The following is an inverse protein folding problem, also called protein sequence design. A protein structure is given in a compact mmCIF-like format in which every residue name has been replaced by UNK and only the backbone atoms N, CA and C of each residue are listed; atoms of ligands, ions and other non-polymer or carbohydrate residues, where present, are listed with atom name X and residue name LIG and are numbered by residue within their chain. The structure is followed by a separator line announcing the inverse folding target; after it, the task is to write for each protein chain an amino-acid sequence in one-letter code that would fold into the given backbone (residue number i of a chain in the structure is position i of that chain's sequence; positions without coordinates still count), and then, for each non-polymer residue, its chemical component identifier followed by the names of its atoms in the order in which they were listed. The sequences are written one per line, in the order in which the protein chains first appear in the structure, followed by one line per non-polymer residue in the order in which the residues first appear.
data_IF_588270767671
#
_entry.id   IF_588270767671
#
_cell.length_a   1.000
_cell.length_b   1.000
_cell.length_c   1.000
_cell.angle_alpha   90.00
_cell.angle_beta   90.00
_cell.angle_gamma   90.00
#
_symmetry.space_group_name_H-M   'P 1'
#
loop_
_entity.id
_entity.type
_entity.pdbx_description
1 polymer ?
#
# COMPACT_ATOMS: atom_id res chain seq x y z
N UNK A 1 9.77 -7.83 10.44
CA UNK A 1 10.34 -7.27 8.80
C UNK A 1 11.90 -8.05 8.74
N UNK A 2 12.01 -8.47 7.64
CA UNK A 2 13.78 -8.73 7.25
C UNK A 2 14.59 -7.50 5.92
N UNK A 3 15.80 -8.01 6.44
CA UNK A 3 16.76 -6.80 5.43
C UNK A 3 17.44 -7.39 4.74
N UNK A 4 17.62 -6.95 3.37
CA UNK A 4 18.25 -7.85 2.26
C UNK A 4 18.82 -6.10 1.46
N UNK A 5 20.14 -5.85 1.73
CA UNK A 5 21.37 -5.24 1.08
C UNK A 5 22.44 -5.74 0.74
N UNK A 6 22.76 -4.93 -0.45
CA UNK A 6 24.19 -5.28 -0.59
C UNK A 6 25.39 -5.04 0.63
N UNK A 7 26.00 -5.90 0.85
CA UNK A 7 27.05 -6.58 1.18
C UNK A 7 28.48 -5.31 1.42
N UNK A 8 28.84 -4.60 1.28
CA UNK A 8 29.82 -3.32 0.51
C UNK A 8 30.28 -1.89 1.50
N UNK A 9 29.46 -1.69 2.46
CA UNK A 9 30.01 -0.65 3.99
C UNK A 9 29.06 0.35 3.19
N UNK A 10 28.30 0.86 2.38
CA UNK A 10 27.83 1.78 1.36
C UNK A 10 26.12 1.39 2.01
N UNK A 11 25.84 3.35 1.80
CA UNK A 11 24.43 3.98 2.37
C UNK A 11 23.45 3.56 0.85
N UNK A 12 22.58 3.05 1.01
CA UNK A 12 21.59 2.71 -0.26
C UNK A 12 20.20 3.09 0.06
N UNK A 13 19.14 4.22 -1.06
CA UNK A 13 18.03 4.05 -0.78
C UNK A 13 17.45 2.82 -0.57
N UNK A 14 16.17 2.82 0.27
CA UNK A 14 15.13 1.95 1.49
C UNK A 14 13.98 1.88 0.22
N UNK A 15 13.63 0.53 0.28
CA UNK A 15 12.09 0.10 -0.02
C UNK A 15 11.56 -0.67 1.10
N UNK A 16 10.49 -0.74 1.67
CA UNK A 16 9.61 -1.25 2.08
C UNK A 16 8.32 -1.63 1.50
N UNK A 17 8.62 -2.72 1.71
CA UNK A 17 7.70 -3.88 0.83
C UNK A 17 6.30 -4.71 1.92
N UNK A 18 4.96 -4.39 1.10
CA UNK A 18 4.43 -4.57 2.26
C UNK A 18 3.48 -5.62 1.01
N UNK A 19 3.27 -7.07 1.62
CA UNK A 19 2.60 -7.81 0.87
C UNK A 19 0.88 -7.97 0.86
N UNK A 20 0.20 -8.17 0.14
CA UNK A 20 -0.96 -8.33 -0.59
C UNK A 20 -1.40 -9.76 0.47
N UNK A 21 -2.68 -10.26 0.09
CA UNK A 21 -3.65 -11.01 0.79
C UNK A 21 -5.05 -10.29 1.30
N UNK A 22 -5.55 -9.45 0.45
CA UNK A 22 -6.93 -9.17 1.29
C UNK A 22 -7.07 -8.85 2.33
N UNK A 23 -6.06 -7.95 3.34
CA UNK A 23 -6.25 -8.18 4.89
C UNK A 23 -6.35 -9.20 5.72
N UNK A 24 -6.21 -9.95 5.35
CA UNK A 24 -6.72 -11.67 6.19
C UNK A 24 -5.70 -12.61 5.94
N UNK A 25 -4.84 -12.57 4.86
CA UNK A 25 -3.92 -13.80 4.46
C UNK A 25 -2.43 -12.97 3.95
N UNK A 26 -1.42 -13.99 3.39
CA UNK A 26 -0.23 -13.71 3.29
C UNK A 26 0.96 -13.32 4.75
N UNK A 27 1.66 -13.13 4.09
CA UNK A 27 3.22 -12.36 4.87
C UNK A 27 4.31 -12.13 4.17
N UNK A 28 4.98 -11.59 5.29
CA UNK A 28 6.56 -11.14 4.37
C UNK A 28 7.20 -11.88 3.28
N UNK A 29 7.25 -13.42 3.88
CA UNK A 29 7.46 -14.31 2.78
C UNK A 29 7.51 -14.04 1.41
N UNK A 30 6.15 -14.04 0.79
CA UNK A 30 5.80 -12.78 -0.60
C UNK A 30 6.58 -12.18 -0.99
N UNK A 31 6.74 -11.70 -0.55
CA UNK A 31 8.44 -10.35 -1.30
C UNK A 31 9.38 -10.92 -0.73
N UNK A 32 9.99 -11.87 -0.60
CA UNK A 32 11.27 -12.03 -0.64
C UNK A 32 12.03 -12.53 -1.70
N UNK A 33 11.11 -13.35 -2.61
CA UNK A 33 12.35 -13.16 -4.19
C UNK A 33 12.26 -12.10 -4.37
N UNK A 34 11.44 -11.23 -4.86
CA UNK A 34 11.64 -9.42 -5.11
C UNK A 34 12.32 -8.89 -4.74
N UNK A 35 12.62 -8.66 -3.09
CA UNK A 35 13.08 -8.45 -1.71
C UNK A 35 14.58 -8.26 -2.64
N UNK A 36 15.24 -9.85 -2.61
CA UNK A 36 16.27 -10.45 -2.95
C UNK A 36 17.12 -9.49 -4.52
N UNK A 37 16.15 -10.06 -5.01
CA UNK A 37 16.38 -9.39 -6.40
C UNK A 37 16.42 -7.72 -6.61
N UNK A 38 15.71 -6.91 -5.90
CA UNK A 38 15.92 -5.37 -5.91
C UNK A 38 17.13 -5.28 -5.31
N UNK A 39 17.40 -5.64 -3.82
CA UNK A 39 19.07 -5.82 -3.63
C UNK A 39 20.05 -5.87 -3.78
N UNK A 40 19.88 -6.55 -4.97
CA UNK A 40 21.25 -7.10 -5.74
C UNK A 40 21.24 -5.76 -7.18
N UNK A 41 20.28 -4.75 -7.05
CA UNK A 41 20.38 -3.66 -7.53
C UNK A 41 20.78 -2.42 -6.96
N UNK A 42 21.46 -2.38 -5.47
CA UNK A 42 21.54 -1.43 -4.94
C UNK A 42 20.59 -0.72 -4.40
N UNK A 43 20.06 -1.29 -3.61
CA UNK A 43 18.58 -1.24 -2.89
C UNK A 43 18.59 -1.72 -1.50
N UNK A 44 18.68 -1.14 0.02
CA UNK A 44 17.95 -1.94 1.03
C UNK A 44 16.27 -2.36 0.55
N UNK A 45 16.32 -3.45 0.86
CA UNK A 45 14.72 -3.91 1.00
C UNK A 45 14.31 -4.70 2.04
N UNK A 46 13.20 -4.23 2.75
CA UNK A 46 12.50 -4.55 3.88
C UNK A 46 10.97 -4.96 3.68
N UNK A 47 11.09 -6.53 2.96
CA UNK A 47 9.60 -6.79 3.51
C UNK A 47 8.99 -6.48 5.24
N UNK A 48 7.88 -6.40 4.90
CA UNK A 48 7.29 -6.09 6.62
C UNK A 48 5.90 -6.69 6.77
N UNK A 49 6.00 -7.30 8.10
CA UNK A 49 4.17 -7.80 8.63
C UNK A 49 3.36 -6.21 8.75
N UNK A 50 1.99 -6.84 8.98
CA UNK A 50 1.28 -5.78 9.80
C UNK A 50 -0.28 -6.76 10.33
N UNK A 51 -0.34 -6.40 11.30
CA UNK A 51 -1.42 -7.08 11.54
C UNK A 51 -2.93 -7.28 10.54
N UNK A 52 -3.52 -8.44 10.53
CA UNK A 52 -4.20 -8.95 9.41
C UNK A 52 -5.72 -9.04 10.33
N UNK A 53 -6.57 -9.68 9.52
CA UNK A 53 -8.10 -10.16 9.59
C UNK A 53 -7.90 -11.54 10.65
N UNK A 54 -8.17 -11.93 11.60
CA UNK A 54 -8.48 -11.88 12.52
C UNK A 54 -8.42 -10.87 13.67
N UNK A 55 -7.06 -10.73 13.43
CA UNK A 55 -6.30 -10.13 14.82
C UNK A 55 -6.48 -9.35 15.15
N UNK A 56 -6.49 -8.00 14.00
CA UNK A 56 -7.43 -6.88 13.96
C UNK A 56 -7.70 -6.48 12.68
N UNK A 57 -9.05 -5.13 12.75
CA UNK A 57 -9.47 -4.69 12.00
C UNK A 57 -8.27 -3.55 11.81
N UNK A 58 -8.58 -2.33 10.58
CA UNK A 58 -8.35 -1.15 10.07
C UNK A 58 -9.09 -0.06 11.78
N UNK A 59 -7.76 0.77 12.07
CA UNK A 59 -6.78 0.83 11.25
C UNK A 59 -5.38 -0.02 11.58
N UNK A 60 -5.52 -0.65 12.69
CA UNK A 60 -4.61 -1.71 13.22
C UNK A 60 -3.05 -1.74 12.11
N UNK A 61 -3.44 -2.37 11.13
CA UNK A 61 -2.47 -2.77 10.21
C UNK A 61 -1.26 -1.44 9.28
N UNK A 62 -2.28 -0.28 9.60
CA UNK A 62 -1.55 1.12 9.01
C UNK A 62 -0.84 1.36 10.08
N UNK A 63 -1.05 1.49 11.28
CA UNK A 63 -0.63 1.72 12.51
C UNK A 63 1.34 1.09 12.79
N UNK A 64 1.19 -0.24 12.34
CA UNK A 64 1.78 -1.20 12.22
C UNK A 64 2.70 -0.54 10.75
N UNK A 65 2.29 0.31 9.50
CA UNK A 65 3.30 -0.09 9.28
C UNK A 65 3.67 2.09 9.34
N UNK A 66 3.48 2.63 9.70
CA UNK A 66 3.71 3.84 9.76
C UNK A 66 4.80 3.94 10.95
N UNK A 67 4.46 2.89 11.88
CA UNK A 67 6.05 2.73 12.84
C UNK A 67 6.73 1.69 12.11
N UNK A 68 6.67 0.66 11.40
CA UNK A 68 7.83 0.61 10.24
C UNK A 68 8.80 1.38 9.70
N UNK A 69 8.23 2.53 9.10
CA UNK A 69 8.68 3.84 8.55
C UNK A 69 9.29 4.41 9.29
N UNK A 70 9.07 4.98 10.86
CA UNK A 70 9.50 5.40 11.97
C UNK A 70 11.07 4.43 12.31
N UNK A 71 10.88 3.21 12.26
CA UNK A 71 12.14 2.47 13.00
C UNK A 71 12.51 2.32 12.13
N UNK A 72 12.63 2.25 10.50
CA UNK A 72 13.62 2.32 9.78
C UNK A 72 14.31 3.38 9.65
N UNK A 73 13.97 4.55 10.14
CA UNK A 73 14.49 5.89 9.59
C UNK A 73 15.45 6.46 10.70
N UNK A 74 15.09 5.44 11.70
CA UNK A 74 15.56 5.82 13.12
C UNK A 74 16.75 4.88 13.60
N UNK A 75 16.55 3.29 12.64
CA UNK A 75 17.54 3.01 12.65
C UNK A 75 18.84 2.66 11.12
N UNK A 76 18.59 3.61 10.39
CA UNK A 76 18.96 3.75 9.09
C UNK A 76 20.80 3.77 8.85
N UNK A 77 21.40 4.14 10.31
CA UNK A 77 23.29 4.13 10.10
C UNK A 77 23.06 2.70 10.18
N UNK A 78 22.48 2.15 11.28
CA UNK A 78 22.78 0.74 11.61
C UNK A 78 23.10 -0.25 9.93
N UNK A 79 21.84 -0.59 9.03
CA UNK A 79 21.57 -1.27 8.03
C UNK A 79 21.78 -0.28 6.80
N UNK A 80 23.02 0.71 6.96
CA UNK A 80 23.31 1.39 5.53
C UNK A 80 22.40 1.96 4.74
N UNK A 81 20.94 3.01 5.05
CA UNK A 81 19.77 3.36 4.47
C UNK A 81 20.60 4.23 4.22
N UNK A 82 20.52 5.15 3.55
CA UNK A 82 19.84 6.40 2.94
C UNK A 82 18.67 6.93 3.92
N UNK A 83 18.15 7.66 4.49
CA UNK A 83 16.93 7.85 5.29
C UNK A 83 15.97 8.93 4.52
N UNK A 84 17.01 9.94 3.45
CA UNK A 84 16.39 10.55 3.03
C UNK A 84 15.78 10.09 1.66
N UNK A 85 16.00 8.95 1.25
CA UNK A 85 15.67 7.72 0.21
C UNK A 85 14.41 7.02 0.74
N UNK A 86 13.20 7.09 0.97
CA UNK A 86 12.62 5.89 1.86
C UNK A 86 11.50 5.84 1.29
N UNK A 87 11.34 4.42 -0.09
CA UNK A 87 9.99 4.32 -0.92
C UNK A 87 9.13 3.33 0.08
N UNK A 88 7.83 3.29 -0.25
CA UNK A 88 7.60 2.17 0.21
C UNK A 88 6.63 1.40 -1.43
N UNK A 89 6.14 -0.06 -1.26
CA UNK A 89 6.00 -0.39 -2.19
C UNK A 89 5.39 -1.40 -1.91
N UNK A 90 3.83 -2.03 -2.34
CA UNK A 90 3.06 -3.32 -2.34
C UNK A 90 2.10 -3.40 -3.17
N UNK A 91 1.99 -4.53 -3.40
CA UNK A 91 0.92 -5.35 -4.26
C UNK A 91 -0.30 -5.99 -3.67
N UNK A 92 -1.97 -5.49 -4.37
CA UNK A 92 -3.17 -5.48 -4.00
C UNK A 92 -3.28 -5.18 -2.67
N UNK A 93 -3.67 -5.68 -1.55
CA UNK A 93 -4.15 -4.99 -0.24
C UNK A 93 -2.35 -4.00 0.22
N UNK A 94 -1.55 -4.52 0.00
CA UNK A 94 -0.32 -4.04 0.54
C UNK A 94 0.03 -2.81 -0.61
N UNK A 95 -0.65 -3.08 -1.99
CA UNK A 95 -0.57 -1.43 -2.97
C UNK A 95 -1.98 -0.81 -2.03
N UNK A 96 -2.91 -0.80 -1.85
CA UNK A 96 -3.45 -0.09 -1.14
C UNK A 96 -2.83 0.59 0.02
N UNK A 97 -2.02 -0.27 1.08
CA UNK A 97 -1.94 0.23 2.47
C UNK A 97 -0.53 1.17 1.71
N UNK A 98 0.42 0.82 1.06
CA UNK A 98 1.20 1.44 0.09
C UNK A 98 1.29 3.12 -0.09
N UNK A 99 -0.32 2.92 -0.62
CA UNK A 99 -0.67 4.37 -1.14
C UNK A 99 -1.18 5.14 -0.10
N UNK A 100 -1.96 4.46 0.84
CA UNK A 100 -2.73 4.98 1.80
C UNK A 100 -2.05 6.01 3.13
N UNK A 101 -0.50 5.44 3.47
CA UNK A 101 0.78 6.14 4.10
C UNK A 101 1.49 6.68 3.14
N UNK A 102 1.61 6.88 2.04
CA UNK A 102 2.34 7.37 1.12
C UNK A 102 1.35 8.50 0.82
N UNK A 103 0.44 8.80 0.73
CA UNK A 103 -0.66 9.97 0.59
C UNK A 103 -1.03 10.78 1.82
N UNK A 104 -1.19 9.84 3.21
CA UNK A 104 -1.00 10.67 4.46
C UNK A 104 0.21 11.16 4.76
N UNK A 105 1.30 10.59 4.82
CA UNK A 105 2.88 10.63 4.85
C UNK A 105 3.21 11.99 6.26
N UNK A 106 2.47 11.21 6.97
CA UNK A 106 2.26 12.16 8.02
C UNK A 106 3.34 12.34 8.79
N UNK A 107 4.52 11.59 8.59
CA UNK A 107 5.75 11.48 8.85
C UNK A 107 7.05 12.92 7.82
N UNK A 108 6.40 13.15 6.76
CA UNK A 108 7.47 13.84 5.45
C UNK A 108 8.17 12.99 5.26
N UNK A 109 8.36 11.21 5.63
CA UNK A 109 9.88 10.67 5.18
C UNK A 109 9.60 10.29 3.97
N UNK A 110 8.42 9.29 3.32
CA UNK A 110 7.79 8.64 2.91
C UNK A 110 8.23 9.70 1.42
N UNK A 111 9.35 8.97 0.92
CA UNK A 111 9.63 10.21 -1.02
C UNK A 111 9.33 9.23 -2.17
N UNK A 112 8.35 8.19 -2.42
CA UNK A 112 7.74 7.42 -3.38
C UNK A 112 7.12 6.71 -2.94
N UNK A 113 5.91 6.02 -3.44
CA UNK A 113 5.19 5.32 -3.62
C UNK A 113 5.26 4.45 -4.79
N UNK A 114 5.12 3.01 -4.93
CA UNK A 114 4.82 1.88 -5.76
C UNK A 114 3.70 0.99 -5.51
N UNK A 115 2.72 0.98 -6.40
CA UNK A 115 1.23 0.52 -5.82
C UNK A 115 1.27 -0.18 -7.10
N UNK A 116 1.50 -1.25 -6.66
CA UNK A 116 1.07 -2.43 -7.76
C UNK A 116 -0.43 -3.37 -7.34
N UNK A 117 -1.36 -3.12 -7.89
CA UNK A 117 -2.97 -3.04 -8.09
C UNK A 117 -3.32 -3.01 -6.98
N UNK A 118 -3.12 -1.88 -5.81
CA UNK A 118 -3.45 -1.46 -4.86
C UNK A 118 -4.61 0.01 -5.33
N UNK A 119 -6.21 -0.80 -4.84
CA UNK A 119 -6.84 0.11 -4.95
C UNK A 119 -7.09 1.55 -4.39
N UNK A 120 -6.91 2.88 -4.74
CA UNK A 120 -6.98 3.99 -4.13
C UNK A 120 -7.93 4.81 -3.28
N UNK A 121 -9.08 3.98 -3.34
CA UNK A 121 -10.77 4.20 -3.03
C UNK A 121 -11.41 3.05 -2.81
N UNK A 122 -11.55 2.79 -1.60
CA UNK A 122 -12.83 2.52 -0.88
C UNK A 122 -14.34 2.46 -1.48
N UNK A 123 -14.55 4.11 -1.77
CA UNK A 123 -15.37 5.13 -1.24
C UNK A 123 -15.82 4.82 -2.83
N UNK A 124 -16.92 4.01 -3.68
CA UNK A 124 -17.35 4.18 -4.82
C UNK A 124 -18.75 3.17 -4.74
N UNK A 125 -19.16 3.67 -6.24
CA UNK A 125 -20.59 3.21 -5.82
C UNK A 125 -21.28 1.31 -6.14
N UNK A 126 -20.04 0.45 -6.95
CA UNK A 126 -19.54 -0.87 -6.64
C UNK A 126 -19.48 -1.37 -5.72
N UNK A 127 -18.34 -0.99 -4.51
CA UNK A 127 -18.24 -1.32 -2.98
C UNK A 127 -19.13 -0.86 -2.15
N UNK A 128 -19.37 0.06 -2.13
CA UNK A 128 -20.51 0.40 -1.36
C UNK A 128 -22.00 -0.24 -1.43
N UNK A 129 -22.32 -0.47 -2.49
CA UNK A 129 -23.67 -1.46 -3.24
C UNK A 129 -23.60 -2.81 -2.71
N UNK A 130 -22.27 -3.92 -2.92
CA UNK A 130 -21.73 -4.94 -3.03
C UNK A 130 -21.72 -5.10 -1.55
N UNK A 131 -21.04 -4.52 -0.58
CA UNK A 131 -21.42 -4.83 0.99
C UNK A 131 -22.68 -4.51 1.64
N UNK A 132 -23.47 -3.29 0.94
CA UNK A 132 -24.95 -3.40 1.15
C UNK A 132 -25.64 -4.30 0.97
N UNK A 133 -25.40 -4.90 -0.18
CA UNK A 133 -26.18 -6.02 -0.81
C UNK A 133 -26.22 -7.26 -0.11
N UNK A 134 -25.10 -7.48 0.17
CA UNK A 134 -24.69 -8.56 0.75
C UNK A 134 -25.20 -8.58 2.46
N UNK A 135 -25.15 -7.18 3.34
CA UNK A 135 -25.30 -7.14 4.57
C UNK A 135 -27.36 -7.94 4.40
N UNK A 136 -28.05 -6.55 3.38
CA UNK A 136 -29.97 -6.77 3.51
C UNK A 136 -29.61 -8.11 3.15
N UNK A 137 -29.11 -9.34 2.26
CA UNK A 137 -29.23 -10.35 1.49
C UNK A 137 -28.68 -11.28 3.06
N UNK A 138 -28.31 -11.11 4.30
CA UNK A 138 -28.00 -11.67 5.46
C UNK A 138 -26.60 -12.92 5.37
N UNK A 139 -26.32 -12.42 3.71
CA UNK A 139 -24.73 -12.86 3.10
C UNK A 139 -23.32 -12.56 3.66
N UNK A 140 -22.11 -13.22 3.89
CA UNK A 140 -21.12 -12.67 4.25
C UNK A 140 -20.61 -11.52 4.01
N UNK A 141 -19.91 -10.33 4.50
CA UNK A 141 -19.60 -9.32 4.00
C UNK A 141 -18.25 -9.36 2.84
N UNK A 142 -17.93 -8.74 2.23
CA UNK A 142 -16.94 -8.82 1.04
C UNK A 142 -15.46 -8.35 2.28
N UNK A 143 -14.46 -8.86 2.12
CA UNK A 143 -13.27 -8.69 2.82
C UNK A 143 -12.83 -7.10 2.67
N UNK A 144 -12.74 -6.60 1.98
CA UNK A 144 -12.86 -5.25 2.29
C UNK A 144 -13.48 -4.47 3.97
N UNK A 145 -15.00 -4.55 3.43
CA UNK A 145 -15.96 -4.44 4.03
C UNK A 145 -15.95 -4.62 5.67
N UNK A 146 -15.21 -6.18 5.53
CA UNK A 146 -14.99 -6.77 6.81
C UNK A 146 -13.51 -6.18 7.74
N UNK A 147 -13.01 -6.42 7.09
CA UNK A 147 -11.39 -5.53 7.32
C UNK A 147 -11.78 -3.80 7.70
N UNK A 148 -12.88 -3.67 6.85
CA UNK A 148 -12.70 -1.92 7.46
C UNK A 148 -14.33 -2.06 9.11
N UNK A 149 -14.82 -2.92 9.44
CA UNK A 149 -15.20 -2.76 10.40
C UNK A 149 -17.04 -2.87 10.36
N UNK A 150 -17.38 -3.08 8.89
CA UNK A 150 -18.94 -2.74 8.33
C UNK A 150 -19.15 -2.53 7.18
N UNK A 151 -20.36 -2.28 6.49
CA UNK A 151 -20.88 -1.25 5.61
C UNK A 151 -20.33 -0.30 5.72
N UNK A 152 -20.55 0.37 4.26
CA UNK A 152 -20.19 1.95 4.21
C UNK A 152 -21.00 2.95 4.98
N UNK A 153 -22.34 2.68 5.52
CA UNK A 153 -23.03 3.00 6.19
C UNK A 153 -23.04 2.81 8.03
N UNK A 154 -22.33 1.78 7.83
CA UNK A 154 -22.05 1.41 9.48
C UNK A 154 -20.84 1.96 9.91
N UNK A 155 -19.91 1.80 8.98
CA UNK A 155 -18.62 2.82 9.14
C UNK A 155 -18.28 3.33 8.26
N UNK A 156 -18.82 4.39 7.48
CA UNK A 156 -18.59 5.54 6.64
C UNK A 156 -16.98 6.33 7.22
N UNK A 157 -16.98 6.80 8.39
CA UNK A 157 -15.59 7.07 8.59
C UNK A 157 -14.17 6.39 8.28
N UNK A 158 -14.25 4.81 8.57
CA UNK A 158 -13.23 3.82 8.23
C UNK A 158 -13.29 4.10 6.71
N UNK A 159 -14.44 3.58 5.99
CA UNK A 159 -13.98 3.61 4.57
C UNK A 159 -13.42 4.83 3.93
N UNK A 160 -14.04 6.42 4.54
CA UNK A 160 -12.92 7.15 4.08
C UNK A 160 -11.31 7.44 4.49
N UNK A 161 -11.36 7.23 5.91
CA UNK A 161 -10.14 6.99 5.97
C UNK A 161 -9.14 6.19 5.33
N UNK A 162 -9.74 5.01 5.16
CA UNK A 162 -8.67 3.97 4.67
C UNK A 162 -8.58 4.14 2.98
N UNK A 163 -9.30 5.18 2.38
CA UNK A 163 -9.49 5.59 1.11
C UNK A 163 -8.30 6.75 0.94
N UNK A 164 -6.95 6.43 -0.17
CA UNK A 164 -5.86 7.32 0.21
C UNK A 164 -6.11 8.35 -0.56
N UNK A 165 -7.63 8.32 -1.78
CA UNK A 165 -7.79 9.54 -2.29
C UNK A 165 -7.84 10.43 -1.49
N UNK A 166 -8.63 10.46 -0.20
CA UNK A 166 -9.24 11.65 0.94
C UNK A 166 -8.00 12.25 1.66
N UNK A 167 -6.73 11.57 1.27
CA UNK A 167 -5.48 12.15 2.14
C UNK A 167 -4.33 13.03 0.97
N UNK A 168 -4.69 12.97 -0.27
CA UNK A 168 -4.10 13.90 -1.18
C UNK A 168 -4.45 14.76 -0.88
N UNK A 169 -2.56 15.68 -0.61
CA UNK A 169 -2.16 17.17 -0.49
C UNK A 169 -0.67 17.18 -0.97
N UNK A 170 -0.23 18.41 -0.71
CA UNK A 170 1.01 19.38 -1.28
C UNK A 170 1.87 18.29 -0.53
N UNK A 171 1.71 17.12 0.33
CA UNK A 171 2.77 16.65 1.16
C UNK A 171 2.90 14.94 0.53
N UNK A 172 1.86 14.79 0.15
CA UNK A 172 1.80 13.21 -0.66
C UNK A 172 3.41 12.69 -1.82
N UNK A 173 3.61 11.59 -1.73
CA UNK A 173 4.79 11.25 -2.23
C UNK A 173 4.23 11.05 -3.79
N UNK A 174 5.34 11.21 -4.95
CA UNK A 174 5.28 11.08 -5.85
C UNK A 174 4.61 9.08 -5.68
N UNK A 175 4.38 8.59 -6.92
CA UNK A 175 3.89 7.25 -6.95
C UNK A 175 3.27 6.89 -8.35
N UNK A 176 4.49 5.31 -8.67
CA UNK A 176 4.10 4.88 -9.98
C UNK A 176 3.07 3.79 -9.48
N UNK A 177 2.32 3.58 -10.50
CA UNK A 177 1.17 2.39 -10.64
C UNK A 177 1.51 1.59 -11.56
N UNK A 178 1.75 0.17 -10.82
CA UNK A 178 1.85 -0.74 -11.67
C UNK A 178 0.89 -1.68 -11.85
N UNK A 179 0.07 -1.61 -12.85
CA UNK A 179 -1.69 -2.04 -12.96
C UNK A 179 -1.16 -3.58 -13.93
N UNK A 180 -2.03 -4.16 -13.27
CA UNK A 180 -3.26 -5.61 -14.61
C UNK A 180 -3.80 -4.68 -15.00
N UNK A 181 -4.80 -5.63 -16.39
CA UNK A 181 -5.87 -5.03 -16.88
C UNK A 181 -7.26 -4.92 -16.37
N UNK A 182 -6.79 -5.57 -15.07
CA UNK A 182 -8.65 -5.84 -14.15
C UNK A 182 -9.08 -4.47 -13.74
N UNK A 183 -10.07 -3.85 -13.86
CA UNK A 183 -10.32 -2.51 -13.81
C UNK A 183 -10.65 -2.37 -12.05
N UNK A 184 -10.96 -3.16 -11.86
CA UNK A 184 -11.46 -2.82 -10.43
C UNK A 184 -10.40 -2.73 -9.68
N UNK A 185 -9.27 -2.80 -9.77
CA UNK A 185 -7.69 -2.62 -9.17
C UNK A 185 -7.44 -1.01 -9.68
N UNK A 186 -7.87 -0.09 -10.90
CA UNK A 186 -7.88 1.19 -10.83
C UNK A 186 -8.59 1.95 -10.17
N UNK A 187 -9.72 1.00 -9.11
CA UNK A 187 -10.95 2.15 -8.36
C UNK A 187 -9.67 3.46 -7.30
N UNK A 188 -10.64 4.54 -7.98
CA UNK A 188 -9.67 5.76 -7.68
C UNK A 188 -8.69 6.31 -7.81
N UNK A 189 -7.70 5.44 -9.19
CA UNK A 189 -6.39 5.59 -9.50
C UNK A 189 -6.33 7.25 -10.25
N UNK A 190 -7.65 7.66 -10.90
CA UNK A 190 -7.47 8.34 -12.12
C UNK A 190 -7.51 9.64 -11.38
N UNK A 191 -8.87 9.77 -10.54
CA UNK A 191 -9.11 10.80 -9.74
C UNK A 191 -7.69 10.72 -8.55
N UNK A 192 -7.31 10.32 -8.19
CA UNK A 192 -5.70 10.33 -7.63
C UNK A 192 -4.74 10.98 -8.26
N UNK A 193 -4.50 10.31 -9.25
CA UNK A 193 -3.22 11.16 -9.96
C UNK A 193 -3.88 12.91 -10.65
N UNK A 194 -5.18 12.85 -10.79
CA UNK A 194 -5.77 14.60 -11.29
C UNK A 194 -5.29 15.18 -9.89
N UNK A 195 -5.58 14.69 -8.85
CA UNK A 195 -5.47 15.49 -7.66
C UNK A 195 -3.96 15.60 -7.75
N UNK A 196 -2.96 14.46 -7.63
CA UNK A 196 -2.07 14.80 -7.43
C UNK A 196 -0.99 15.75 -8.28
N UNK A 197 -1.41 15.64 -9.43
CA UNK A 197 -1.33 16.85 -10.67
C UNK A 197 -1.38 18.18 -10.09
N UNK A 198 -2.71 18.53 -9.67
CA UNK A 198 -3.14 19.79 -9.21
C UNK A 198 -1.38 20.22 -8.12
N UNK A 199 -1.35 19.22 -7.49
CA UNK A 199 -0.43 19.79 -6.74
C UNK A 199 1.40 20.17 -7.00
N UNK A 200 1.22 19.48 -8.38
CA UNK A 200 2.71 19.12 -9.18
C UNK A 200 3.59 17.94 -8.63
N UNK A 201 2.75 17.14 -7.87
CA UNK A 201 3.15 15.97 -7.55
C UNK A 201 3.35 14.68 -8.34
N UNK A 202 4.68 14.16 -8.60
CA UNK A 202 5.17 13.33 -10.23
C UNK A 202 4.07 12.17 -10.12
N UNK A 203 3.50 11.46 -10.99
CA UNK A 203 2.84 10.19 -11.55
C UNK A 203 2.86 9.96 -12.18
N UNK A 204 2.98 8.22 -12.50
CA UNK A 204 3.38 7.61 -13.50
C UNK A 204 2.88 6.15 -13.77
N UNK A 205 2.42 5.69 -14.59
CA UNK A 205 1.78 4.47 -14.96
C UNK A 205 2.12 3.52 -15.64
N UNK A 206 2.62 2.08 -15.38
CA UNK A 206 2.55 1.27 -15.74
C UNK A 206 1.55 0.33 -16.35
N UNK A 207 0.63 -0.55 -17.18
CA UNK A 207 -0.05 -1.26 -17.48
C UNK A 207 0.37 -2.95 -18.31
N UNK A 208 0.06 -3.75 -17.55
CA UNK A 208 0.56 -4.67 -17.76
C UNK A 208 -0.89 -5.57 -18.73
N UNK A 209 -0.97 -5.72 -19.94
CA UNK A 209 -2.41 -6.22 -20.65
C UNK A 209 -2.25 -7.56 -20.77
N UNK A 210 -2.92 -8.03 -20.43
CA UNK A 210 -3.46 -9.56 -20.41
C UNK A 210 -3.12 -10.31 -19.29
N UNK A 211 -2.35 -9.50 -18.44
CA UNK A 211 -2.14 -10.44 -16.51
C UNK A 211 -3.45 -10.79 -15.57
N UNK A 212 -3.32 -11.83 -15.19
CA UNK A 212 -3.93 -11.81 -13.84
C UNK A 212 -3.56 -11.44 -12.76
N UNK A 213 -4.38 -11.17 -11.44
CA UNK A 213 -3.99 -10.97 -10.69
C UNK A 213 -3.99 -11.86 -9.85
N UNK A 214 -2.79 -12.44 -9.15
CA UNK A 214 -1.79 -11.47 -9.26
C UNK A 214 -0.59 -11.92 -10.28
N UNK A 215 0.26 -10.88 -10.68
CA UNK A 215 1.15 -10.83 -11.62
C UNK A 215 2.48 -10.77 -11.63
N UNK A 216 2.86 -10.54 -10.37
CA UNK A 216 4.09 -10.34 -9.81
C UNK A 216 4.36 -11.41 -8.84
N UNK A 217 4.25 -12.62 -9.12
CA UNK A 217 4.41 -13.59 -8.51
C UNK A 217 5.51 -14.89 -9.28
#
# INVERSE_FOLDING_TARGET
MNIYRPNDGKEYPVLMMIHGGGWNSGNLGLQVPMAQQIATKGYVTIPVEYRLIPEALYPAGVEDLEDAIEWIYNNAGRFGIDKEKIAVSGCSAGGQLAMLIGMKNASGKIRAVINMDGISSFVTDESINRAKQARDSNKPLPIDAIWLGGTYQEQKKNWEEASALYWISKNSAPVCFINSSIPRFHNGRDEAIALLNKYGTYTEIHTFEDTPHPYWF
#
